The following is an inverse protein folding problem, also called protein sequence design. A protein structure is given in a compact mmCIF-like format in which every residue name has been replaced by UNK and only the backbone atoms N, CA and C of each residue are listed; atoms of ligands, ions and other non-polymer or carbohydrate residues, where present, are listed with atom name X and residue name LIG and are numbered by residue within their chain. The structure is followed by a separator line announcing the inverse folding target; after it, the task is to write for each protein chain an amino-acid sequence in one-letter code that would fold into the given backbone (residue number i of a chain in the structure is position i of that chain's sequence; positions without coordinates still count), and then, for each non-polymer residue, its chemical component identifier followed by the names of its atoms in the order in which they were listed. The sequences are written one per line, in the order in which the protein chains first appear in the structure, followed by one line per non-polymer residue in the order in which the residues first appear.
data_IF_668037107914
#
_entry.id   IF_668037107914
#
_cell.length_a   1.000
_cell.length_b   1.000
_cell.length_c   1.000
_cell.angle_alpha   90.00
_cell.angle_beta   90.00
_cell.angle_gamma   90.00
#
_symmetry.space_group_name_H-M   'P 1'
#
loop_
_entity.id
_entity.type
_entity.pdbx_description
1 polymer ?
#
# COMPACT_ATOMS: atom_id res chain seq x y z
N UNK A 1 6.63 -23.35 -16.17
CA UNK A 1 7.57 -22.31 -16.26
C UNK A 1 6.96 -20.92 -15.66
N UNK A 2 5.99 -20.76 -14.93
CA UNK A 2 5.26 -19.05 -15.10
C UNK A 2 5.81 -18.26 -15.70
N UNK A 3 5.78 -17.16 -16.35
CA UNK A 3 6.24 -15.98 -16.93
C UNK A 3 5.92 -14.48 -16.41
N UNK A 4 7.48 -14.26 -15.09
CA UNK A 4 7.26 -13.49 -13.80
C UNK A 4 7.76 -12.29 -15.03
N UNK A 5 5.85 -11.96 -15.88
CA UNK A 5 6.19 -10.68 -15.91
C UNK A 5 6.08 -9.62 -15.50
N UNK A 6 7.22 -8.41 -15.62
CA UNK A 6 7.45 -7.54 -14.42
C UNK A 6 6.58 -6.79 -13.47
N UNK A 7 6.46 -7.14 -12.26
CA UNK A 7 5.45 -7.25 -11.61
C UNK A 7 5.22 -5.64 -11.23
N UNK A 8 5.78 -4.95 -11.50
CA UNK A 8 5.78 -3.05 -10.92
C UNK A 8 4.71 -2.68 -12.35
N UNK A 9 4.50 -3.27 -13.18
CA UNK A 9 3.20 -2.52 -14.26
C UNK A 9 2.22 -3.48 -14.08
N UNK A 10 1.87 -4.56 -13.09
CA UNK A 10 0.58 -5.56 -12.52
C UNK A 10 -0.45 -4.18 -12.47
N UNK A 11 -1.71 -4.47 -12.75
CA UNK A 11 -2.79 -3.93 -12.29
C UNK A 11 -2.89 -3.28 -10.58
N UNK A 12 -2.99 -4.67 -10.24
CA UNK A 12 -2.57 -5.10 -8.70
C UNK A 12 -2.17 -4.16 -7.99
N UNK A 13 -0.68 -3.96 -8.43
CA UNK A 13 0.18 -2.88 -7.86
C UNK A 13 -0.53 -1.46 -7.75
N UNK A 14 -0.87 -1.26 -8.99
CA UNK A 14 -1.70 0.29 -8.67
C UNK A 14 -2.80 0.23 -7.77
N UNK A 15 -3.23 -0.91 -7.86
CA UNK A 15 -4.77 -1.18 -6.53
C UNK A 15 -4.33 -0.98 -5.33
N UNK A 16 -3.17 -1.96 -4.78
CA UNK A 16 -2.70 -1.29 -3.84
C UNK A 16 -1.26 0.24 -3.50
N UNK A 17 -1.14 0.62 -4.35
CA UNK A 17 -0.67 2.01 -4.16
C UNK A 17 -2.03 3.06 -3.52
N UNK A 18 -3.01 2.82 -4.54
CA UNK A 18 -4.35 3.69 -4.18
C UNK A 18 -4.93 3.24 -2.80
N UNK A 19 -5.03 1.96 -2.84
CA UNK A 19 -5.39 1.88 -1.33
C UNK A 19 -4.77 2.26 -0.38
N UNK A 20 -2.73 2.11 -0.20
CA UNK A 20 -2.49 2.88 0.44
C UNK A 20 -2.63 3.82 1.10
N UNK A 21 -2.48 4.74 0.05
CA UNK A 21 -2.64 6.13 -0.49
C UNK A 21 -4.23 6.39 0.63
N UNK A 22 -5.29 5.79 0.69
CA UNK A 22 -6.74 5.93 0.91
C UNK A 22 -6.42 5.85 2.17
N UNK A 23 -6.19 4.69 2.61
CA UNK A 23 -6.03 4.85 4.53
C UNK A 23 -5.15 5.48 4.99
N UNK A 24 -4.11 5.99 4.28
CA UNK A 24 -3.48 6.96 4.79
C UNK A 24 -4.35 8.54 5.21
N UNK A 25 -5.05 9.03 4.17
CA UNK A 25 -6.09 9.81 4.32
C UNK A 25 -7.46 9.54 4.86
N UNK A 26 -8.00 7.95 4.60
CA UNK A 26 -8.41 7.81 6.16
C UNK A 26 -8.34 8.04 7.18
N UNK A 27 -7.27 7.43 8.03
CA UNK A 27 -6.03 7.68 9.37
C UNK A 27 -6.06 9.27 9.19
N UNK A 28 -6.16 9.95 8.36
CA UNK A 28 -6.20 11.39 8.98
C UNK A 28 -4.81 11.88 8.72
N UNK A 29 -3.52 11.11 8.66
CA UNK A 29 -2.03 11.57 8.23
C UNK A 29 -1.71 12.05 6.85
N UNK A 30 -0.72 12.83 7.13
CA UNK A 30 0.23 13.63 5.77
C UNK A 30 0.95 12.62 5.75
N UNK A 31 1.58 12.54 5.03
CA UNK A 31 2.91 11.54 4.32
C UNK A 31 3.75 12.08 5.18
N UNK A 32 4.41 13.25 5.57
CA UNK A 32 5.13 13.64 6.69
C UNK A 32 4.85 12.45 8.32
N UNK A 33 3.54 12.62 8.86
CA UNK A 33 3.11 11.88 9.43
C UNK A 33 3.34 10.74 9.19
N UNK A 34 2.91 9.83 8.12
CA UNK A 34 2.59 8.65 7.99
C UNK A 34 4.32 7.67 8.02
N UNK A 35 5.43 8.44 7.21
CA UNK A 35 6.75 8.42 7.03
C UNK A 35 7.37 8.59 8.49
N UNK A 36 6.72 9.27 9.32
CA UNK A 36 6.90 9.54 10.82
C UNK A 36 7.01 8.71 11.87
N UNK A 37 5.21 7.97 11.94
CA UNK A 37 4.45 6.59 12.17
C UNK A 37 5.38 5.29 11.82
N UNK A 38 6.26 5.21 10.98
CA UNK A 38 7.18 4.15 10.79
C UNK A 38 8.32 4.49 10.87
N UNK A 39 8.82 5.60 11.52
CA UNK A 39 10.46 6.27 11.57
C UNK A 39 10.71 6.19 11.00
N UNK A 40 10.29 6.27 9.26
CA UNK A 40 11.07 6.60 8.29
C UNK A 40 11.12 7.69 7.66
N UNK A 41 12.26 8.51 6.94
CA UNK A 41 11.94 9.62 6.34
C UNK A 41 10.93 10.11 5.10
N UNK A 42 10.14 11.09 5.40
CA UNK A 42 9.33 11.51 4.11
C UNK A 42 9.37 10.92 2.89
N UNK A 43 10.59 10.80 2.06
CA UNK A 43 10.42 10.61 0.83
C UNK A 43 10.08 8.61 0.67
N UNK A 44 10.06 7.99 2.06
CA UNK A 44 9.61 7.04 2.02
C UNK A 44 8.03 6.43 1.31
N UNK A 45 7.34 7.84 1.83
CA UNK A 45 5.71 7.83 1.46
C UNK A 45 5.79 8.12 0.31
N UNK A 46 6.44 9.53 -0.15
CA UNK A 46 6.12 9.47 -1.59
C UNK A 46 6.65 8.60 -2.22
N UNK A 47 7.76 7.59 -1.69
CA UNK A 47 8.65 6.32 -3.23
C UNK A 47 7.35 5.20 -3.38
N UNK A 48 6.59 5.08 -1.81
CA UNK A 48 5.45 4.22 -2.05
C UNK A 48 4.55 4.55 -3.12
N UNK A 49 3.84 5.45 -2.47
CA UNK A 49 2.87 6.19 -3.93
C UNK A 49 3.16 6.76 -5.06
N UNK A 50 4.26 6.80 -5.26
CA UNK A 50 4.72 6.56 -7.41
C UNK A 50 4.94 5.30 -7.48
N UNK A 51 4.89 3.86 -6.50
CA UNK A 51 5.80 3.13 -6.93
C UNK A 51 7.07 2.45 -6.90
N UNK A 52 7.89 3.54 -6.98
CA UNK A 52 8.99 3.94 -6.64
C UNK A 52 10.16 2.36 -5.78
N UNK A 53 8.95 2.23 -4.61
CA UNK A 53 9.16 1.56 -3.82
C UNK A 53 8.46 0.23 -3.49
N UNK A 54 9.02 -1.24 -3.82
CA UNK A 54 8.39 -2.63 -3.39
C UNK A 54 7.98 -2.22 -2.02
N UNK A 55 6.50 -2.83 -1.57
CA UNK A 55 6.12 -3.25 -0.38
C UNK A 55 6.49 -4.71 0.31
N UNK A 56 6.99 -5.25 1.14
CA UNK A 56 7.02 -6.89 1.06
C UNK A 56 5.93 -6.78 2.35
N UNK A 57 5.78 -8.19 2.84
CA UNK A 57 4.29 -8.39 3.77
C UNK A 57 4.37 -8.10 5.22
N UNK A 58 5.87 -7.49 5.50
CA UNK A 58 6.24 -7.17 7.00
C UNK A 58 6.46 -5.98 7.01
N UNK A 59 6.10 -4.78 6.26
CA UNK A 59 6.46 -3.33 5.60
C UNK A 59 4.80 -3.37 5.72
N UNK A 60 4.43 -3.73 4.99
CA UNK A 60 2.87 -3.82 4.54
C UNK A 60 1.89 -3.81 6.40
N UNK A 61 2.50 -5.09 7.12
CA UNK A 61 2.00 -5.10 8.22
C UNK A 61 2.15 -3.94 9.12
N UNK A 62 3.39 -3.54 9.57
CA UNK A 62 4.18 -2.05 9.48
C UNK A 62 3.36 -0.55 9.32
N UNK A 63 2.90 -0.54 7.92
CA UNK A 63 2.11 0.14 7.67
C UNK A 63 0.40 0.07 8.64
N UNK A 64 0.28 -0.89 8.24
CA UNK A 64 -1.40 -1.03 8.07
C UNK A 64 -1.26 -0.88 9.87
N UNK A 65 -0.45 -1.03 10.63
CA UNK A 65 -0.31 -0.77 12.54
C UNK A 65 -0.30 0.80 12.50
N UNK A 66 0.53 1.69 11.19
CA UNK A 66 0.90 2.83 12.02
C UNK A 66 -0.98 3.75 11.04
N UNK A 67 -1.48 3.29 10.21
CA UNK A 67 -2.61 3.94 9.91
C UNK A 67 -3.68 3.25 10.59
N UNK A 68 -3.58 2.40 12.07
CA UNK A 68 -4.57 1.56 12.86
C UNK A 68 -5.44 0.92 11.80
N UNK A 69 -5.18 0.08 11.07
CA UNK A 69 -5.86 -0.45 9.79
C UNK A 69 -5.27 -1.98 10.60
N UNK A 70 -6.46 -3.42 10.78
CA UNK A 70 -5.73 -5.01 10.62
C UNK A 70 -5.05 -5.16 9.07
N UNK A 71 -4.05 -5.81 9.19
CA UNK A 71 -3.86 -6.16 7.89
C UNK A 71 -4.66 -7.61 7.05
N UNK A 72 -5.52 -8.36 7.82
CA UNK A 72 -6.13 -8.99 7.25
C UNK A 72 -7.23 -8.11 6.39
N UNK A 73 -7.91 -7.37 7.23
CA UNK A 73 -8.61 -6.17 6.79
C UNK A 73 -8.43 -5.17 5.83
N UNK A 74 -7.27 -5.13 5.42
CA UNK A 74 -6.46 -4.37 4.41
C UNK A 74 -6.61 -5.41 3.25
N UNK A 75 -6.02 -6.27 3.64
CA UNK A 75 -6.13 -7.55 2.34
C UNK A 75 -7.33 -7.82 1.71
N UNK A 76 -8.37 -7.67 3.01
CA UNK A 76 -10.12 -7.94 2.38
C UNK A 76 -10.40 -6.71 1.77
N UNK A 77 -9.70 -5.64 1.36
CA UNK A 77 -10.67 -4.57 0.97
C UNK A 77 -9.32 -4.59 -0.26
N UNK A 78 -7.99 -5.41 -0.41
CA UNK A 78 -7.47 -5.50 -1.54
C UNK A 78 -8.28 -5.92 -2.60
N UNK A 79 -8.82 -7.38 -2.07
CA UNK A 79 -9.28 -8.18 -2.65
C UNK A 79 -10.64 -7.74 -3.51
N UNK A 80 -11.46 -7.13 -2.54
CA UNK A 80 -12.44 -6.33 -3.06
C UNK A 80 -12.15 -5.56 -4.30
N UNK A 81 -11.36 -4.82 -3.96
CA UNK A 81 -10.67 -3.66 -5.08
C UNK A 81 -10.60 -4.23 -5.94
N UNK A 82 -9.93 -5.32 -6.11
CA UNK A 82 -9.48 -5.80 -7.61
C UNK A 82 -10.54 -6.82 -8.51
N UNK A 83 -11.73 -7.54 -7.53
CA UNK A 83 -12.83 -8.44 -8.33
C UNK A 83 -13.64 -7.12 -9.13
N UNK A 84 -13.97 -5.74 -8.68
CA UNK A 84 -14.52 -4.59 -8.70
C UNK A 84 -13.72 -4.27 -10.29
N UNK A 85 -12.43 -4.55 -10.34
CA UNK A 85 -11.80 -3.93 -11.59
C UNK A 85 -11.65 -4.82 -12.54
N UNK A 86 -12.34 -6.32 -12.25
CA UNK A 86 -12.45 -7.78 -13.06
C UNK A 86 -13.67 -7.81 -13.56
N UNK A 87 -14.71 -7.32 -12.97
CA UNK A 87 -16.09 -6.73 -13.46
C UNK A 87 -16.79 -6.03 -14.44
#
# INVERSE_FOLDING_TARGET
MYPLEKSVYRDENLVLLRLLKQCRVEAGLTQAQFAQALERPQSFASDIERGLRRIDLVQLRDICHALNIGLVEFVQRFETELARKDA
#
